data_IF_837945975692
#
_entry.id   IF_837945975692
#
_cell.length_a   1.000
_cell.length_b   1.000
_cell.length_c   1.000
_cell.angle_alpha   90.00
_cell.angle_beta   90.00
_cell.angle_gamma   90.00
#
_symmetry.space_group_name_H-M   'P 1'
#
loop_
_entity.id
_entity.type
_entity.pdbx_description
1 polymer ?
#
# COMPACT_ATOMS: atom_id res chain seq x y z
N UNK A 1 9.37 15.18 4.94
CA UNK A 1 9.30 14.08 4.48
C UNK A 1 9.60 14.38 2.86
N UNK A 2 8.52 14.49 2.30
CA UNK A 2 8.49 14.47 0.91
C UNK A 2 9.41 15.94 0.75
N UNK A 3 9.61 16.77 1.35
CA UNK A 3 10.73 17.62 0.45
C UNK A 3 11.88 16.89 0.74
N UNK A 4 12.59 16.02 1.71
CA UNK A 4 13.64 15.52 1.58
C UNK A 4 13.90 13.64 0.74
N UNK A 5 12.34 13.68 0.21
CA UNK A 5 12.21 12.35 -0.65
C UNK A 5 12.69 13.09 -1.93
N UNK A 6 11.95 14.32 -2.32
CA UNK A 6 12.29 15.03 -3.86
C UNK A 6 13.90 15.29 -3.94
N UNK A 7 14.18 15.84 -3.09
CA UNK A 7 15.71 16.24 -2.78
C UNK A 7 17.11 15.05 -3.16
N UNK A 8 16.33 14.11 -2.91
CA UNK A 8 17.21 12.85 -3.48
C UNK A 8 17.46 12.89 -4.91
N UNK A 9 16.40 12.93 -5.91
CA UNK A 9 16.67 12.17 -7.16
C UNK A 9 17.05 13.90 -7.86
N UNK A 10 18.24 13.66 -8.67
CA UNK A 10 18.34 14.48 -9.17
C UNK A 10 17.71 15.86 -10.57
N UNK A 11 16.65 14.61 -11.06
CA UNK A 11 15.20 15.52 -11.53
C UNK A 11 14.64 16.50 -10.81
N UNK A 12 14.91 16.74 -9.63
CA UNK A 12 14.11 17.83 -8.89
C UNK A 12 14.74 19.08 -8.75
N UNK A 13 16.27 18.73 -8.99
CA UNK A 13 17.34 20.16 -8.91
C UNK A 13 17.15 21.25 -8.93
N UNK A 14 16.47 20.99 -10.83
CA UNK A 14 15.84 22.71 -11.27
C UNK A 14 14.84 23.40 -10.70
N UNK A 15 13.73 22.62 -10.05
CA UNK A 15 12.94 23.24 -9.30
C UNK A 15 12.91 24.10 -7.80
N UNK A 16 14.26 23.50 -7.17
CA UNK A 16 14.95 24.04 -6.11
C UNK A 16 15.42 25.58 -6.05
N UNK A 17 16.10 25.55 -7.22
CA UNK A 17 16.03 27.56 -7.79
C UNK A 17 15.06 28.39 -8.16
N UNK A 18 13.84 27.76 -8.31
CA UNK A 18 13.02 28.73 -9.20
C UNK A 18 12.01 28.85 -8.08
N UNK A 19 11.85 28.12 -6.30
CA UNK A 19 11.38 28.26 -5.75
C UNK A 19 12.31 28.98 -5.01
N UNK A 20 13.73 28.90 -4.55
CA UNK A 20 14.31 30.33 -4.14
C UNK A 20 14.32 31.80 -4.67
N UNK A 21 14.28 31.77 -6.04
CA UNK A 21 13.80 33.13 -6.67
C UNK A 21 12.60 33.52 -5.90
N UNK A 22 11.34 32.64 -6.22
CA UNK A 22 10.07 32.93 -5.63
C UNK A 22 9.96 33.71 -4.34
N UNK A 23 10.91 32.82 -3.63
CA UNK A 23 10.42 33.06 -2.04
C UNK A 23 11.50 34.59 -2.03
N UNK A 24 12.58 34.61 -2.64
CA UNK A 24 13.89 36.01 -2.11
C UNK A 24 12.95 37.16 -2.85
N UNK A 25 12.02 36.66 -3.82
CA UNK A 25 11.40 37.86 -4.45
C UNK A 25 10.09 38.14 -3.94
N UNK A 26 9.30 37.71 -3.35
CA UNK A 26 7.97 38.22 -2.66
C UNK A 26 8.33 37.94 -1.40
N UNK A 27 8.91 37.72 -0.31
CA UNK A 27 8.86 37.55 1.23
C UNK A 27 9.91 38.49 1.80
N UNK A 28 10.33 39.61 1.54
CA UNK A 28 11.48 40.82 2.10
C UNK A 28 12.97 41.18 1.73
N UNK A 29 13.17 41.78 1.11
CA UNK A 29 14.49 42.40 1.28
C UNK A 29 15.05 42.87 2.50
N UNK A 30 14.49 43.11 3.56
CA UNK A 30 15.15 43.51 4.53
C UNK A 30 15.27 42.91 6.09
N UNK A 31 14.67 41.59 5.46
CA UNK A 31 15.02 40.91 6.56
C UNK A 31 15.41 39.06 6.56
N UNK A 32 15.85 39.60 5.03
CA UNK A 32 16.45 38.25 4.26
C UNK A 32 17.56 37.84 4.84
N UNK A 33 18.40 38.22 4.80
CA UNK A 33 19.90 37.94 5.68
C UNK A 33 19.77 37.19 7.06
N UNK A 34 19.06 37.75 8.06
CA UNK A 34 18.88 36.83 9.07
C UNK A 34 18.02 35.09 9.56
N UNK A 35 16.93 35.58 8.43
CA UNK A 35 15.81 34.41 8.13
C UNK A 35 17.07 33.68 6.64
N UNK A 36 17.29 34.25 5.86
CA UNK A 36 18.45 32.86 5.33
C UNK A 36 19.62 32.56 5.90
N UNK A 37 20.00 33.23 6.73
CA UNK A 37 21.09 32.42 7.44
C UNK A 37 20.45 31.09 8.62
N UNK A 38 19.46 31.43 9.02
CA UNK A 38 18.72 30.77 9.74
C UNK A 38 17.91 29.30 8.69
N UNK A 39 17.60 29.94 7.65
CA UNK A 39 17.40 28.75 6.53
C UNK A 39 18.16 28.00 6.26
N UNK A 40 19.50 28.36 5.72
CA UNK A 40 20.76 27.90 5.74
C UNK A 40 21.36 26.98 6.62
N UNK A 41 21.19 27.57 8.24
CA UNK A 41 21.55 26.41 8.80
C UNK A 41 20.74 25.66 9.32
N UNK A 42 19.25 26.45 9.29
CA UNK A 42 18.74 24.79 9.26
C UNK A 42 18.39 23.96 7.96
N UNK A 43 18.35 24.20 6.98
CA UNK A 43 18.83 23.35 5.64
C UNK A 43 19.89 22.38 6.29
N UNK A 44 21.36 23.37 6.32
CA UNK A 44 22.58 22.66 6.84
C UNK A 44 22.52 21.16 7.98
N UNK A 45 21.76 21.73 8.90
CA UNK A 45 21.57 21.01 10.38
C UNK A 45 19.97 19.61 9.51
N UNK A 46 18.55 20.18 9.02
CA UNK A 46 18.25 19.06 8.52
C UNK A 46 18.82 17.87 6.81
N UNK A 47 20.30 18.78 6.78
CA UNK A 47 21.08 17.40 5.96
C UNK A 47 21.95 16.52 6.69
N UNK A 48 21.92 16.79 8.51
CA UNK A 48 22.81 15.92 9.14
C UNK A 48 21.70 15.02 10.14
N UNK A 49 20.50 15.65 10.40
CA UNK A 49 19.36 14.78 10.97
C UNK A 49 18.40 13.86 10.30
N UNK A 50 18.77 13.65 9.24
CA UNK A 50 17.59 12.43 8.26
C UNK A 50 18.36 10.85 8.69
N UNK A 51 19.42 11.10 8.85
CA UNK A 51 19.39 9.60 9.40
C UNK A 51 18.96 8.90 10.67
N UNK A 52 18.89 9.85 11.56
CA UNK A 52 18.38 9.15 12.94
C UNK A 52 16.54 8.95 12.52
N UNK A 53 16.22 10.16 11.49
CA UNK A 53 14.36 9.67 11.51
C UNK A 53 14.46 8.51 10.64
N UNK A 54 15.70 8.46 9.11
CA UNK A 54 15.10 6.91 8.67
C UNK A 54 15.43 5.67 8.82
N UNK A 55 16.31 5.83 9.64
CA UNK A 55 17.04 4.61 10.60
C UNK A 55 16.15 4.22 11.64
N UNK A 56 15.11 5.48 12.18
CA UNK A 56 13.92 5.15 12.99
C UNK A 56 12.61 4.62 12.32
N UNK A 57 12.62 4.78 11.16
CA UNK A 57 11.99 4.94 10.16
C UNK A 57 11.76 3.19 9.76
N UNK A 58 13.06 2.94 9.20
CA UNK A 58 13.65 2.00 8.75
C UNK A 58 13.33 0.69 9.37
N UNK A 59 13.76 0.68 11.04
CA UNK A 59 13.44 0.09 12.04
C UNK A 59 12.24 0.08 12.14
N UNK A 60 11.31 0.87 11.94
CA UNK A 60 9.43 0.90 12.46
C UNK A 60 9.26 -0.04 11.11
N UNK A 61 9.34 0.15 10.00
CA UNK A 61 8.73 -0.30 9.06
C UNK A 61 9.45 -2.14 9.29
N UNK A 62 10.69 -2.47 9.43
CA UNK A 62 11.21 -3.93 9.56
C UNK A 62 10.78 -4.49 10.66
N UNK A 63 9.77 -3.91 12.22
CA UNK A 63 8.98 -4.25 13.24
C UNK A 63 7.70 -4.22 12.46
N UNK A 64 7.18 -3.76 12.10
CA UNK A 64 5.75 -3.91 11.44
C UNK A 64 5.71 -4.93 10.40
N UNK A 65 6.76 -5.67 9.57
CA UNK A 65 6.88 -5.84 8.69
C UNK A 65 6.73 -7.59 9.74
N UNK A 66 7.80 -7.75 10.49
CA UNK A 66 8.08 -8.50 11.27
C UNK A 66 6.29 -9.09 12.29
N UNK A 67 5.87 -8.18 12.70
CA UNK A 67 4.32 -8.66 13.68
C UNK A 67 3.40 -8.89 11.96
N UNK A 68 3.17 -8.93 11.00
CA UNK A 68 2.51 -8.85 9.64
C UNK A 68 2.95 -10.55 8.98
N UNK A 69 4.41 -10.54 9.19
CA UNK A 69 4.76 -11.99 9.04
C UNK A 69 4.46 -13.22 9.85
N UNK A 70 4.44 -12.89 11.02
CA UNK A 70 4.52 -13.47 12.61
C UNK A 70 2.69 -13.72 12.66
N UNK A 71 1.78 -12.74 12.63
CA UNK A 71 0.61 -13.15 12.02
C UNK A 71 0.26 -14.19 11.36
N UNK A 72 0.58 -13.96 9.67
CA UNK A 72 0.70 -15.01 9.15
C UNK A 72 1.23 -16.21 9.43
N UNK A 73 2.37 -16.43 9.76
CA UNK A 73 2.62 -17.73 10.25
C UNK A 73 2.04 -18.30 11.35
N UNK A 74 1.34 -17.69 12.11
CA UNK A 74 0.28 -18.06 13.42
C UNK A 74 -1.16 -18.80 12.57
N UNK A 75 -1.37 -18.37 11.45
CA UNK A 75 -2.65 -18.45 10.24
C UNK A 75 -2.34 -20.14 9.84
N UNK A 76 -1.50 -19.84 9.60
CA UNK A 76 -0.82 -21.13 8.63
C UNK A 76 -0.22 -22.13 9.66
N UNK A 77 0.01 -21.81 11.28
CA UNK A 77 0.37 -23.32 12.30
C UNK A 77 2.24 -23.49 12.07
N UNK A 78 2.97 -22.39 11.31
CA UNK A 78 4.21 -22.62 11.26
C UNK A 78 5.41 -22.13 12.44
N UNK A 79 5.67 -23.46 12.90
CA UNK A 79 6.70 -23.24 13.77
C UNK A 79 7.90 -23.15 14.06
N UNK A 80 8.57 -22.51 13.00
CA UNK A 80 9.87 -22.43 12.37
C UNK A 80 9.53 -20.98 11.67
N UNK A 81 9.74 -19.33 11.90
CA UNK A 81 10.27 -18.75 11.38
C UNK A 81 12.00 -18.59 10.11
N UNK A 82 12.01 -18.07 9.63
CA UNK A 82 12.89 -17.65 8.51
C UNK A 82 14.00 -17.40 9.54
N UNK A 83 15.11 -17.50 8.62
CA UNK A 83 16.66 -17.08 9.23
C UNK A 83 16.25 -15.32 9.73
N UNK A 84 17.06 -14.26 10.19
CA UNK A 84 16.74 -13.31 10.22
C UNK A 84 17.37 -12.41 8.96
N UNK A 85 18.63 -13.23 8.06
CA UNK A 85 19.10 -12.87 6.87
C UNK A 85 18.34 -12.96 5.54
N UNK A 86 17.38 -13.92 5.74
CA UNK A 86 16.25 -14.40 4.78
C UNK A 86 14.69 -13.48 4.84
N UNK A 87 15.07 -13.24 6.08
CA UNK A 87 13.85 -11.89 6.53
C UNK A 87 14.15 -10.91 5.76
N UNK A 88 14.52 -10.52 5.96
CA UNK A 88 15.90 -9.13 5.59
C UNK A 88 15.52 -9.20 3.97
N UNK A 89 16.45 -10.15 3.79
CA UNK A 89 16.14 -10.26 2.04
C UNK A 89 15.04 -9.90 1.34
N UNK A 90 13.96 -10.86 2.19
CA UNK A 90 12.16 -10.80 1.47
C UNK A 90 11.79 -9.09 1.55
N UNK A 91 11.78 -8.55 3.01
CA UNK A 91 11.85 -7.63 3.36
C UNK A 91 12.10 -6.38 2.39
N UNK A 92 13.33 -6.60 2.20
CA UNK A 92 14.49 -5.50 1.02
C UNK A 92 13.28 -5.69 -0.23
N UNK A 93 13.07 -6.82 -0.93
CA UNK A 93 13.01 -6.97 -2.13
C UNK A 93 11.21 -6.64 -1.86
N UNK A 94 10.36 -6.66 -1.05
CA UNK A 94 8.81 -6.18 -1.38
C UNK A 94 8.87 -4.82 -0.49
N UNK A 95 10.20 -4.10 -0.38
CA UNK A 95 10.04 -2.48 -0.32
C UNK A 95 10.58 -2.14 -1.61
N UNK A 96 11.68 -2.75 -2.30
CA UNK A 96 12.08 -2.32 -3.98
C UNK A 96 10.97 -2.49 -4.44
N UNK A 97 10.35 -3.75 -4.92
CA UNK A 97 9.12 -3.92 -5.76
C UNK A 97 7.59 -2.93 -6.06
N UNK A 98 7.53 -2.67 -4.44
CA UNK A 98 6.38 -2.17 -4.01
C UNK A 98 6.34 -0.36 -4.75
N UNK A 99 6.96 0.32 -4.46
CA UNK A 99 7.31 1.29 -5.08
C UNK A 99 7.21 1.65 -7.24
N UNK A 100 7.75 0.00 -7.33
CA UNK A 100 7.74 0.08 -9.07
C UNK A 100 6.81 -0.35 -9.54
N UNK A 101 5.96 -0.81 -8.95
CA UNK A 101 4.77 -1.87 -8.97
C UNK A 101 3.51 -0.43 -9.00
N UNK A 102 3.90 0.08 -8.34
CA UNK A 102 3.04 1.76 -8.20
C UNK A 102 3.15 2.09 -9.45
N UNK A 103 4.57 2.50 -9.35
CA UNK A 103 4.59 3.39 -11.01
C UNK A 103 3.84 2.94 -11.85
N UNK A 104 4.00 1.53 -12.20
CA UNK A 104 3.62 1.19 -13.25
C UNK A 104 1.93 0.79 -13.21
N UNK A 105 1.45 0.89 -12.51
CA UNK A 105 0.04 0.74 -12.64
C UNK A 105 -0.21 2.42 -11.93
N UNK A 106 0.11 3.40 -11.50
CA UNK A 106 -0.19 4.95 -11.76
C UNK A 106 -0.07 5.43 -13.64
N UNK A 107 1.03 4.44 -13.90
CA UNK A 107 1.43 4.95 -15.62
C UNK A 107 0.41 4.37 -16.44
N UNK A 108 -0.19 3.10 -16.33
CA UNK A 108 -1.03 2.37 -16.62
C UNK A 108 -2.73 3.15 -16.56
N UNK A 109 -2.68 3.28 -15.21
CA UNK A 109 -4.08 4.46 -14.80
C UNK A 109 -4.20 5.35 -15.46
N UNK A 110 -2.93 6.07 -15.79
CA UNK A 110 -3.05 7.26 -16.40
C UNK A 110 -3.26 7.27 -18.16
N UNK A 111 -2.50 6.43 -18.66
CA UNK A 111 -3.13 5.99 -19.92
C UNK A 111 -4.35 5.96 -19.87
N UNK A 112 -4.78 4.85 -19.12
CA UNK A 112 -6.62 4.65 -19.46
C UNK A 112 -7.30 5.29 -19.04
N UNK A 113 -6.62 6.27 -18.39
CA UNK A 113 -7.79 7.59 -18.11
C UNK A 113 -7.59 9.08 -19.58
N UNK A 114 -6.35 8.94 -19.76
CA UNK A 114 -5.61 10.13 -20.62
C UNK A 114 -6.06 9.71 -22.17
N UNK A 115 -6.45 8.49 -22.26
CA UNK A 115 -6.55 7.52 -23.69
C UNK A 115 -8.47 8.67 -24.66
N UNK A 116 -8.21 9.41 -25.60
CA UNK A 116 -8.94 10.20 -26.05
C UNK A 116 -10.37 10.29 -26.01
N UNK A 117 -10.54 10.91 -24.49
CA UNK A 117 -12.21 11.41 -24.86
C UNK A 117 -12.76 12.11 -25.97
N UNK A 118 -11.99 12.48 -26.42
CA UNK A 118 -11.93 13.10 -27.96
C UNK A 118 -13.10 12.99 -28.97
N UNK A 119 -13.62 11.35 -28.93
CA UNK A 119 -14.15 10.68 -29.73
C UNK A 119 -15.32 10.30 -29.16
N UNK A 120 -16.19 10.78 -28.76
CA UNK A 120 -17.44 10.07 -27.99
C UNK A 120 -18.25 9.57 -28.62
N UNK A 121 -18.31 8.58 -28.50
CA UNK A 121 -19.29 7.29 -28.25
C UNK A 121 -19.65 6.72 -27.27
N UNK A 122 -20.92 6.54 -26.74
CA UNK A 122 -21.37 6.20 -25.25
C UNK A 122 -21.01 4.96 -25.10
N UNK A 123 -21.42 3.86 -25.97
CA UNK A 123 -20.54 2.70 -26.03
C UNK A 123 -19.46 2.60 -25.87
N UNK A 124 -18.16 3.01 -26.23
CA UNK A 124 -16.60 3.27 -26.25
C UNK A 124 -16.46 3.69 -24.33
N UNK A 125 -17.03 4.43 -23.94
CA UNK A 125 -17.31 4.94 -22.39
C UNK A 125 -17.79 4.22 -21.53
N UNK A 126 -19.08 3.56 -21.99
CA UNK A 126 -18.89 2.41 -20.79
C UNK A 126 -18.25 1.17 -20.68
N UNK A 127 -17.33 0.85 -22.15
CA UNK A 127 -16.59 -0.28 -22.13
C UNK A 127 -15.02 -0.06 -21.04
N UNK A 128 -15.21 1.03 -21.60
CA UNK A 128 -13.65 1.87 -20.86
C UNK A 128 -13.66 1.43 -19.18
N UNK A 129 -15.19 2.18 -18.83
CA UNK A 129 -14.60 1.88 -17.62
C UNK A 129 -14.91 0.82 -16.99
N UNK A 130 -16.04 -0.62 -17.85
CA UNK A 130 -15.65 -1.97 -17.20
C UNK A 130 -14.34 -2.42 -17.59
N UNK A 131 -13.44 -2.04 -18.48
CA UNK A 131 -12.04 -1.91 -18.43
C UNK A 131 -11.49 -1.75 -17.53
N UNK A 132 -11.31 -0.59 -16.87
CA UNK A 132 -10.57 -0.11 -16.08
C UNK A 132 -11.38 -0.87 -14.41
N UNK A 133 -12.41 -0.99 -14.41
CA UNK A 133 -12.90 -1.44 -12.58
C UNK A 133 -12.18 -2.96 -13.03
N UNK A 134 -12.30 -3.60 -13.94
CA UNK A 134 -11.90 -5.25 -14.21
C UNK A 134 -9.82 -5.03 -14.57
N UNK A 135 -9.36 -4.08 -14.74
CA UNK A 135 -8.09 -3.59 -14.55
C UNK A 135 -7.49 -3.66 -12.89
N UNK A 136 -8.53 -3.03 -12.40
CA UNK A 136 -8.16 -2.80 -10.76
C UNK A 136 -8.42 -4.00 -9.72
N UNK A 137 -9.34 -4.73 -10.13
CA UNK A 137 -9.89 -5.67 -9.86
C UNK A 137 -8.31 -6.61 -9.51
N UNK A 138 -8.14 -7.10 -10.95
CA UNK A 138 -6.81 -7.79 -11.36
C UNK A 138 -5.71 -7.68 -10.40
N UNK A 139 -5.55 -6.11 -10.40
CA UNK A 139 -4.31 -5.51 -9.70
C UNK A 139 -4.42 -6.30 -8.40
N UNK A 140 -5.95 -5.87 -7.86
CA UNK A 140 -5.77 -6.40 -6.57
C UNK A 140 -5.50 -7.62 -6.11
N UNK A 141 -6.33 -8.43 -7.01
CA UNK A 141 -6.27 -10.18 -7.28
C UNK A 141 -4.53 -10.67 -6.76
N UNK A 142 -3.97 -10.00 -8.28
CA UNK A 142 -2.33 -10.18 -7.90
C UNK A 142 -2.00 -9.84 -6.60
N UNK A 143 -2.17 -8.77 -5.95
CA UNK A 143 -1.44 -8.25 -4.92
C UNK A 143 -1.70 -9.66 -3.97
N UNK A 144 -3.24 -9.66 -3.06
CA UNK A 144 -3.63 -10.79 -2.57
C UNK A 144 -3.09 -12.22 -2.93
N UNK A 145 -2.88 -12.48 -4.34
CA UNK A 145 -2.28 -13.57 -4.65
C UNK A 145 -1.02 -13.96 -3.88
N UNK A 146 -0.12 -12.74 -4.40
CA UNK A 146 1.72 -12.41 -4.10
C UNK A 146 1.59 -12.32 -2.34
N UNK A 147 0.85 -11.45 -2.08
CA UNK A 147 0.47 -11.58 -0.14
C UNK A 147 0.80 -13.29 0.36
N UNK A 148 -0.52 -14.04 -0.18
CA UNK A 148 -0.64 -15.50 0.60
C UNK A 148 -0.08 -16.05 0.18
N UNK A 149 0.51 -15.77 -0.79
CA UNK A 149 2.16 -16.33 -1.56
C UNK A 149 3.28 -16.68 -0.73
N UNK A 150 3.32 -15.49 -0.51
CA UNK A 150 5.50 -15.06 -0.12
C UNK A 150 5.27 -14.52 1.28
N UNK A 151 4.14 -14.29 2.00
CA UNK A 151 4.45 -13.84 3.13
C UNK A 151 4.51 -15.05 4.49
N UNK A 152 3.60 -16.04 4.18
CA UNK A 152 3.90 -17.32 5.11
C UNK A 152 5.07 -18.17 4.62
N UNK A 153 5.88 -18.67 5.74
CA UNK A 153 6.73 -19.38 5.98
C UNK A 153 6.64 -20.75 5.36
N UNK A 154 5.56 -20.80 3.99
CA UNK A 154 5.67 -22.48 4.13
C UNK A 154 5.24 -22.43 2.75
N UNK A 155 5.10 -24.41 2.14
CA UNK A 155 4.79 -23.77 0.59
C UNK A 155 2.97 -23.97 0.72
N UNK A 156 2.88 -23.41 -0.35
CA UNK A 156 1.11 -23.45 -0.28
C UNK A 156 1.13 -23.69 -1.50
N UNK A 157 -0.29 -24.36 -2.27
CA UNK A 157 -0.73 -25.24 -3.32
C UNK A 157 -1.31 -23.91 -4.06
N UNK A 158 -1.24 -23.82 -5.24
CA UNK A 158 -1.64 -22.24 -6.33
C UNK A 158 -3.14 -22.41 -5.94
N UNK A 159 -3.77 -23.56 -6.13
CA UNK A 159 -5.61 -23.16 -5.89
C UNK A 159 -5.95 -22.69 -4.75
N UNK A 160 -5.52 -23.05 -3.72
CA UNK A 160 -6.40 -22.67 -2.34
C UNK A 160 -5.79 -20.59 -2.55
N UNK A 161 -4.65 -20.17 -2.83
CA UNK A 161 -4.05 -19.00 -3.11
C UNK A 161 -4.95 -18.11 -3.76
N UNK A 162 -5.63 -18.88 -5.33
CA UNK A 162 -6.40 -18.27 -5.99
C UNK A 162 -7.76 -18.05 -5.46
N UNK A 163 -8.30 -19.17 -4.80
CA UNK A 163 -9.60 -19.19 -4.12
C UNK A 163 -9.58 -17.84 -3.02
N UNK A 164 -8.69 -17.52 -2.02
CA UNK A 164 -8.39 -17.08 -1.27
C UNK A 164 -8.44 -15.55 -1.80
N UNK A 165 -7.23 -15.24 -2.95
CA UNK A 165 -7.37 -13.78 -3.45
C UNK A 165 -8.64 -13.62 -3.89
N UNK A 166 -8.88 -14.32 -4.69
CA UNK A 166 -10.55 -14.31 -5.44
C UNK A 166 -11.45 -13.78 -3.91
N UNK A 167 -11.43 -14.18 -3.31
CA UNK A 167 -12.69 -13.41 -1.99
C UNK A 167 -11.80 -12.50 -1.52
N UNK A 168 -11.15 -12.32 -1.07
CA UNK A 168 -10.65 -11.02 -0.65
C UNK A 168 -10.41 -9.89 -1.60
N UNK A 169 -10.71 -10.08 -2.76
CA UNK A 169 -10.59 -9.12 -4.29
C UNK A 169 -12.19 -8.66 -4.17
N UNK A 170 -13.13 -9.53 -4.31
CA UNK A 170 -14.61 -9.04 -4.30
C UNK A 170 -14.54 -8.86 -3.02
N UNK A 171 -14.42 -9.31 -1.92
CA UNK A 171 -14.57 -7.88 -0.23
C UNK A 171 -14.05 -7.15 -0.14
N UNK A 172 -12.77 -6.25 -1.20
CA UNK A 172 -12.55 -5.47 -0.77
C UNK A 172 -13.15 -4.54 -1.78
N UNK A 173 -13.49 -5.10 -2.94
CA UNK A 173 -13.99 -4.48 -3.92
C UNK A 173 -15.95 -3.54 -3.19
N UNK A 174 -16.33 -4.61 -2.57
CA UNK A 174 -17.36 -4.51 -1.70
C UNK A 174 -17.18 -3.37 -0.83
N UNK A 175 -16.76 -3.29 -0.09
CA UNK A 175 -16.07 -2.62 1.28
C UNK A 175 -15.72 -0.87 0.91
N UNK A 176 -14.53 -0.93 -0.77
CA UNK A 176 -14.75 0.19 -0.90
C UNK A 176 -15.85 0.71 -1.39
N UNK A 177 -17.05 0.07 -2.21
CA UNK A 177 -18.20 0.45 -2.95
C UNK A 177 -18.63 1.42 -1.32
N UNK A 178 -18.85 0.51 -0.20
CA UNK A 178 -19.22 0.82 0.64
C UNK A 178 -19.01 2.18 1.69
N UNK A 179 -17.83 2.11 1.33
CA UNK A 179 -16.75 3.28 2.31
C UNK A 179 -17.30 4.75 1.53
N UNK A 180 -17.20 4.45 -0.16
CA UNK A 180 -17.44 5.11 -0.89
C UNK A 180 -18.31 5.83 -0.43
N UNK A 181 -20.07 5.15 -0.30
CA UNK A 181 -20.72 5.84 -0.31
C UNK A 181 -21.32 5.82 1.14
N UNK A 182 -20.25 5.72 2.30
CA UNK A 182 -20.39 6.15 3.77
C UNK A 182 -20.20 7.26 3.89
N UNK A 183 -18.73 8.04 2.81
CA UNK A 183 -18.05 9.48 3.52
C UNK A 183 -18.72 10.29 2.26
N UNK A 184 -19.18 9.45 1.25
CA UNK A 184 -20.33 11.07 0.48
C UNK A 184 -21.57 10.99 1.10
N UNK A 185 -22.09 10.16 1.96
CA UNK A 185 -23.63 10.53 3.07
C UNK A 185 -23.56 11.43 4.49
N UNK A 186 -22.12 11.09 4.77
CA UNK A 186 -21.71 12.24 6.38
C UNK A 186 -21.09 13.18 6.22
N UNK A 187 -21.64 14.24 5.10
CA UNK A 187 -20.59 15.54 4.95
C UNK A 187 -20.87 16.06 6.61
N UNK A 188 -22.30 16.15 6.73
CA UNK A 188 -22.79 16.45 8.34
C UNK A 188 -21.89 16.72 9.31
N UNK A 189 -20.46 15.91 9.56
CA UNK A 189 -19.06 15.84 10.50
C UNK A 189 -18.12 16.25 9.94
N UNK A 190 -17.96 16.44 8.98
CA UNK A 190 -16.95 17.69 8.20
C UNK A 190 -17.15 19.25 8.53
N UNK A 191 -18.55 19.73 8.52
CA UNK A 191 -18.67 20.68 8.92
C UNK A 191 -18.51 21.40 10.43
N UNK A 192 -18.76 20.32 11.62
CA UNK A 192 -18.31 20.48 12.91
C UNK A 192 -16.61 20.34 12.79
N UNK A 193 -15.97 19.03 12.28
CA UNK A 193 -14.35 18.69 12.51
C UNK A 193 -13.53 19.24 11.56
N UNK A 194 -13.95 19.67 10.25
CA UNK A 194 -13.07 19.86 9.34
C UNK A 194 -12.45 19.13 8.74
N UNK A 195 -10.68 19.19 8.99
CA UNK A 195 -10.25 18.06 8.21
C UNK A 195 -9.86 17.33 9.53
N UNK A 196 -10.18 17.13 11.02
CA UNK A 196 -9.96 16.41 11.47
C UNK A 196 -10.72 14.76 12.04
N UNK A 197 -11.64 14.89 10.92
CA UNK A 197 -12.53 13.95 10.45
C UNK A 197 -11.48 13.29 9.51
N UNK A 198 -11.10 13.27 8.80
CA UNK A 198 -9.88 12.60 7.80
C UNK A 198 -9.29 11.27 8.59
N UNK A 199 -8.67 11.71 10.26
CA UNK A 199 -7.68 10.78 10.74
C UNK A 199 -9.02 9.35 11.15
N UNK A 200 -10.08 9.63 11.98
CA UNK A 200 -10.61 8.63 11.99
C UNK A 200 -11.15 7.92 11.11
N UNK A 201 -11.48 8.29 10.09
CA UNK A 201 -12.12 7.58 8.43
C UNK A 201 -10.99 6.94 7.94
N UNK A 202 -9.63 7.36 8.08
CA UNK A 202 -8.63 6.68 7.42
C UNK A 202 -8.41 5.12 8.38
N UNK A 203 -7.98 5.58 9.97
CA UNK A 203 -7.97 4.46 10.55
C UNK A 203 -9.40 3.32 9.94
N UNK A 204 -10.52 3.30 9.79
CA UNK A 204 -11.58 2.80 9.48
C UNK A 204 -11.12 1.89 8.55
N UNK A 205 -10.71 2.89 7.35
CA UNK A 205 -10.77 2.53 6.53
C UNK A 205 -9.13 0.83 6.34
N UNK A 206 -8.59 1.45 7.46
CA UNK A 206 -7.40 0.46 7.47
C UNK A 206 -7.47 -0.39 7.96
N UNK A 207 -8.28 -0.69 9.31
CA UNK A 207 -8.49 -1.36 9.60
C UNK A 207 -9.88 -2.99 8.72
N UNK A 208 -10.64 -1.89 8.05
CA UNK A 208 -11.46 -3.24 7.35
C UNK A 208 -10.47 -3.56 5.67
N UNK A 209 -9.22 -3.12 5.58
CA UNK A 209 -8.25 -3.52 4.83
C UNK A 209 -7.34 -5.02 5.48
N UNK A 210 -7.59 -4.46 6.35
CA UNK A 210 -6.61 -5.61 7.46
C UNK A 210 -7.65 -6.42 7.35
N UNK A 211 -8.91 -6.50 7.73
CA UNK A 211 -9.86 -7.64 8.69
C UNK A 211 -10.17 -8.46 6.78
N UNK A 212 -10.30 -7.58 5.71
CA UNK A 212 -10.16 -8.40 4.30
C UNK A 212 -9.26 -9.52 4.42
N UNK A 213 -8.05 -8.62 4.32
CA UNK A 213 -7.01 -9.29 4.24
C UNK A 213 -6.26 -10.39 5.07
N UNK A 214 -6.85 -10.56 6.08
CA UNK A 214 -6.94 -11.60 7.16
C UNK A 214 -7.77 -12.26 7.08
N UNK A 215 -8.66 -12.19 6.82
CA UNK A 215 -9.93 -13.32 6.38
C UNK A 215 -9.92 -14.12 4.98
N UNK A 216 -9.67 -13.73 3.61
CA UNK A 216 -9.06 -14.94 2.80
C UNK A 216 -7.50 -15.56 2.76
N UNK A 217 -6.79 -14.91 4.34
CA UNK A 217 -5.61 -15.53 4.76
C UNK A 217 -6.13 -16.65 5.49
N UNK A 218 -6.92 -16.63 6.04
CA UNK A 218 -7.46 -17.83 6.78
C UNK A 218 -8.22 -18.92 6.09
N UNK A 219 -9.03 -18.37 5.19
CA UNK A 219 -9.75 -19.64 3.98
C UNK A 219 -8.66 -20.20 3.14
N UNK A 220 -7.72 -19.06 3.08
CA UNK A 220 -7.04 -19.76 2.05
C UNK A 220 -5.80 -20.98 2.91
N UNK A 221 -5.84 -20.55 4.17
CA UNK A 221 -5.17 -21.25 4.92
C UNK A 221 -6.00 -22.89 5.25
N UNK A 222 -7.10 -22.65 5.46
CA UNK A 222 -8.58 -23.67 5.79
C UNK A 222 -8.29 -24.42 3.97
N UNK A 223 -7.94 -23.96 3.76
CA UNK A 223 -8.06 -24.91 2.29
C UNK A 223 -6.59 -25.87 1.77
N UNK A 224 -5.90 -24.85 2.42
CA UNK A 224 -4.39 -25.50 2.12
C UNK A 224 -4.08 -27.05 2.89
N UNK A 225 -4.65 -26.97 4.14
CA UNK A 225 -4.80 -27.56 5.34
C UNK A 225 -5.75 -29.26 4.74
N UNK A 226 -6.64 -29.03 4.13
CA UNK A 226 -7.61 -29.99 3.23
C UNK A 226 -6.90 -30.58 2.49
N UNK A 227 -5.92 -30.03 1.66
CA UNK A 227 -5.77 -30.67 0.96
C UNK A 227 -4.60 -31.34 0.91
N UNK A 228 -3.80 -30.75 1.37
CA UNK A 228 -2.28 -32.01 2.56
C UNK A 228 -2.77 -33.00 3.37
N UNK A 229 -4.05 -32.66 3.68
CA UNK A 229 -4.33 -34.22 4.15
C UNK A 229 -5.45 -35.15 3.33
N UNK A 230 -5.85 -34.86 2.13
CA UNK A 230 -5.86 -35.93 1.04
C UNK A 230 -4.93 -36.21 0.51
N UNK A 231 -3.78 -35.39 0.00
CA UNK A 231 -3.07 -36.07 -1.28
C UNK A 231 -2.14 -36.60 0.09
N UNK A 232 -2.07 -36.48 1.69
CA UNK A 232 -1.33 -37.53 2.50
C UNK A 232 -1.90 -39.15 2.98
N UNK A 233 -2.88 -39.18 2.21
CA UNK A 233 -3.43 -40.36 2.38
C UNK A 233 -4.27 -40.62 3.45
N UNK A 234 -4.31 -39.55 4.52
CA UNK A 234 -5.26 -39.60 5.76
C UNK A 234 -6.13 -40.19 5.67
N UNK A 235 -6.92 -41.34 5.58
CA UNK A 235 -8.47 -41.27 5.85
C UNK A 235 -9.28 -40.63 6.68
N UNK A 236 -10.28 -40.03 5.95
CA UNK A 236 -11.09 -39.17 6.68
C UNK A 236 -11.79 -40.14 8.24
N UNK A 237 -11.32 -39.76 9.61
CA UNK A 237 -11.79 -40.07 10.65
C UNK A 237 -13.51 -40.27 10.25
N UNK A 238 -13.46 -41.11 9.85
CA UNK A 238 -15.43 -41.84 9.98
C UNK A 238 -15.97 -41.37 11.46
N UNK A 239 -16.81 -40.14 12.26
CA UNK A 239 -16.84 -40.16 13.25
C UNK A 239 -17.98 -38.88 12.89
N UNK A 240 -19.27 -39.88 12.90
CA UNK A 240 -20.77 -39.46 13.09
C UNK A 240 -21.31 -37.92 13.52
#
# INVERSE_FOLDING_TARGET
VTFYVLALFPAFSDWTSVLEGFVYSNLMPAAGDQVSAYLYDFADQAHSLPTLGLTGLLVSVLFLLSTIEDAFNDIWRVRKGRSLGRRLAVYLTMIGVGPVIAVIVFWAAYHLLYLPQGQAIPAASYAYGQLFTGFSGLIEFGGFAVLYRVLPNCSIPYRPVIIGALISTVLLEVIKRVFAWYVSSFELYQVIYGALWTIPVFFIWVLFFWYVTLFGACVTAQLSVGKQAEEAGVDKPNGR
#
